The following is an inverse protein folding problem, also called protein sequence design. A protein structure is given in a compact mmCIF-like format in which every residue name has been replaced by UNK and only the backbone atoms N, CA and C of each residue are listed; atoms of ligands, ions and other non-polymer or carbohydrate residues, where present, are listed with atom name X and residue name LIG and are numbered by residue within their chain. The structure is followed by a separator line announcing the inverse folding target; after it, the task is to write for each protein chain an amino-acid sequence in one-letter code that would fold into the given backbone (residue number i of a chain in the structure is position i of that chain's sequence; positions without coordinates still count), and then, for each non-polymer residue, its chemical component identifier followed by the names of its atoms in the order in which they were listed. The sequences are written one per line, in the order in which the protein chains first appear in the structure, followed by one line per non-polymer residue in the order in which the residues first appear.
data_IF_800168199448
#
_entry.id   IF_800168199448
#
_cell.length_a   1.000
_cell.length_b   1.000
_cell.length_c   1.000
_cell.angle_alpha   90.00
_cell.angle_beta   90.00
_cell.angle_gamma   90.00
#
_symmetry.space_group_name_H-M   'P 1'
#
loop_
_entity.id
_entity.type
_entity.pdbx_description
1 polymer ?
#
# COMPACT_ATOMS: atom_id res chain seq x y z
N UNK A 1 9.36 -20.45 -5.36
CA UNK A 1 9.70 -19.34 -4.95
C UNK A 1 10.80 -18.73 -3.52
N UNK A 2 11.76 -18.06 -4.08
CA UNK A 2 12.45 -17.47 -3.16
C UNK A 2 12.85 -15.99 -3.32
N UNK A 3 13.18 -15.40 -2.89
CA UNK A 3 13.37 -14.04 -2.35
C UNK A 3 14.29 -13.03 -4.02
N UNK A 4 15.47 -14.25 -4.50
CA UNK A 4 16.06 -13.95 -5.72
C UNK A 4 15.16 -13.79 -6.89
N UNK A 5 13.74 -14.65 -7.33
CA UNK A 5 12.65 -14.93 -7.89
C UNK A 5 12.08 -13.95 -8.05
N UNK A 6 11.65 -13.42 -6.40
CA UNK A 6 10.70 -12.72 -6.00
C UNK A 6 11.22 -11.26 -6.38
N UNK A 7 12.49 -10.46 -6.62
CA UNK A 7 13.52 -9.80 -6.59
C UNK A 7 13.48 -9.53 -7.94
N UNK A 8 13.71 -10.77 -8.54
CA UNK A 8 13.67 -10.24 -10.48
C UNK A 8 12.25 -10.00 -11.16
N UNK A 9 11.31 -10.52 -10.09
CA UNK A 9 9.86 -10.59 -10.91
C UNK A 9 9.38 -8.57 -10.42
N UNK A 10 9.79 -7.95 -9.26
CA UNK A 10 9.56 -7.15 -8.58
C UNK A 10 10.50 -6.03 -9.29
N UNK A 11 11.68 -6.08 -9.51
CA UNK A 11 12.12 -4.89 -10.31
C UNK A 11 11.88 -4.35 -11.36
N UNK A 12 11.72 -5.39 -12.22
CA UNK A 12 11.17 -4.53 -13.81
C UNK A 12 9.63 -3.36 -13.63
N UNK A 13 9.20 -4.00 -12.77
CA UNK A 13 7.51 -3.33 -11.95
C UNK A 13 8.01 -2.26 -11.54
N UNK A 14 9.07 -2.11 -10.47
CA UNK A 14 9.52 -1.09 -9.24
C UNK A 14 10.39 0.13 -10.22
N UNK A 15 10.71 0.02 -11.69
CA UNK A 15 11.38 0.97 -12.18
C UNK A 15 10.44 1.39 -13.37
N UNK A 16 9.58 0.59 -13.88
CA UNK A 16 8.31 1.27 -14.85
C UNK A 16 7.10 1.06 -14.05
N UNK A 17 6.92 1.96 -13.35
CA UNK A 17 5.62 2.56 -12.90
C UNK A 17 4.20 2.15 -13.66
N UNK A 18 4.94 2.89 -14.70
CA UNK A 18 3.66 2.68 -16.40
C UNK A 18 3.40 1.08 -16.27
N UNK A 19 4.12 0.78 -16.33
CA UNK A 19 3.92 -1.07 -16.62
C UNK A 19 3.01 -1.66 -15.17
N UNK A 20 3.68 -1.04 -14.01
CA UNK A 20 2.98 -1.78 -12.85
C UNK A 20 1.58 -1.22 -12.44
N UNK A 21 1.18 0.91 -12.83
CA UNK A 21 -0.02 0.84 -12.80
C UNK A 21 -0.80 0.37 -13.94
N UNK A 22 -0.63 -0.31 -14.86
CA UNK A 22 -1.49 -1.10 -16.15
C UNK A 22 -1.94 -2.32 -15.90
N UNK A 23 -0.74 -3.10 -15.08
CA UNK A 23 -0.90 -4.69 -14.64
C UNK A 23 -1.77 -4.28 -13.25
N UNK A 24 -1.67 -3.80 -12.00
CA UNK A 24 -2.37 -3.45 -11.31
C UNK A 24 -4.41 -2.49 -12.13
N UNK A 25 -4.54 -1.94 -12.51
CA UNK A 25 -5.85 -1.65 -13.49
C UNK A 25 -6.21 -3.07 -14.34
N UNK A 26 -5.23 -3.79 -15.00
CA UNK A 26 -5.50 -4.87 -15.25
C UNK A 26 -6.36 -6.15 -13.91
N UNK A 27 -5.71 -6.44 -13.28
CA UNK A 27 -6.13 -6.49 -12.32
C UNK A 27 -7.42 -6.67 -11.53
N UNK A 28 -7.76 -4.96 -11.52
CA UNK A 28 -8.81 -4.85 -10.97
C UNK A 28 -10.19 -4.87 -12.03
N UNK A 29 -9.51 -4.53 -13.61
CA UNK A 29 -10.84 -4.76 -13.99
C UNK A 29 -11.10 -6.62 -14.18
N UNK A 30 -10.11 -7.20 -14.18
CA UNK A 30 -10.66 -8.53 -14.24
C UNK A 30 -11.69 -9.22 -12.82
N UNK A 31 -11.26 -8.26 -11.71
CA UNK A 31 -11.99 -8.50 -10.66
C UNK A 31 -13.31 -8.04 -11.07
N UNK A 32 -13.62 -7.03 -11.19
CA UNK A 32 -14.50 -6.31 -11.80
C UNK A 32 -15.65 -7.31 -12.67
N UNK A 33 -14.88 -7.80 -13.68
CA UNK A 33 -15.43 -8.41 -14.68
C UNK A 33 -15.78 -9.95 -14.29
N UNK A 34 -15.61 -10.57 -12.91
CA UNK A 34 -15.81 -11.53 -12.67
C UNK A 34 -17.96 -11.67 -12.60
N UNK A 35 -18.30 -12.38 -13.97
CA UNK A 35 -19.63 -12.31 -13.99
C UNK A 35 -20.54 -13.94 -12.88
N UNK A 36 -19.63 -14.30 -12.11
CA UNK A 36 -20.15 -15.34 -10.99
C UNK A 36 -20.12 -14.86 -9.63
N UNK A 37 -19.80 -14.11 -9.14
CA UNK A 37 -19.62 -13.23 -7.94
C UNK A 37 -20.41 -11.71 -7.59
N UNK A 38 -21.07 -12.09 -6.44
CA UNK A 38 -22.12 -11.19 -6.41
C UNK A 38 -21.21 -9.87 -5.55
N UNK A 39 -20.50 -8.88 -6.18
CA UNK A 39 -19.42 -7.82 -6.08
C UNK A 39 -20.00 -6.89 -6.57
N UNK A 40 -19.79 -6.19 -5.40
CA UNK A 40 -20.51 -4.59 -5.06
C UNK A 40 -19.52 -3.61 -5.79
N UNK A 41 -19.49 -3.42 -6.51
CA UNK A 41 -18.34 -2.41 -7.32
C UNK A 41 -18.26 -1.32 -6.88
N UNK A 42 -19.18 -0.69 -5.91
CA UNK A 42 -19.04 0.79 -4.99
C UNK A 42 -18.40 0.67 -4.04
N UNK A 43 -17.68 -0.51 -3.65
CA UNK A 43 -16.92 -1.00 -2.52
C UNK A 43 -16.22 -1.72 -2.36
N UNK A 44 -14.77 -1.29 -3.48
CA UNK A 44 -14.10 -1.98 -3.56
C UNK A 44 -12.69 -0.93 -2.78
N UNK A 45 -11.63 -1.92 -2.52
CA UNK A 45 -10.92 -1.20 -1.50
C UNK A 45 -9.50 -1.95 -2.08
N UNK A 46 -8.17 -1.50 -2.04
CA UNK A 46 -7.53 -2.16 -2.27
C UNK A 46 -6.12 -1.83 -0.85
N UNK A 47 -5.52 -3.22 -1.02
CA UNK A 47 -4.38 -3.41 0.27
C UNK A 47 -3.60 -4.51 -0.50
N UNK A 48 -2.29 -3.72 0.42
CA UNK A 48 -1.04 -4.73 0.36
C UNK A 48 0.41 -4.57 1.56
N UNK A 49 1.31 -5.59 0.86
CA UNK A 49 2.41 -5.82 2.45
C UNK A 49 3.93 -5.35 0.99
N UNK A 50 4.93 -5.11 1.87
CA UNK A 50 6.10 -4.87 1.36
C UNK A 50 5.68 -4.03 -0.37
N UNK A 51 6.22 -4.45 -1.28
CA UNK A 51 5.86 -4.26 -2.66
C UNK A 51 4.71 -3.80 -2.76
N UNK A 52 3.73 -4.80 -2.42
CA UNK A 52 2.04 -4.94 -3.06
C UNK A 52 1.85 -3.73 -1.77
N UNK A 53 1.90 -2.78 -1.03
CA UNK A 53 2.24 -1.75 -0.23
C UNK A 53 2.23 -0.42 -1.42
N UNK A 54 3.38 -0.38 -1.95
CA UNK A 54 3.22 0.66 -3.32
C UNK A 54 2.61 0.05 -4.50
N UNK A 55 2.35 -1.22 -4.86
CA UNK A 55 1.03 -1.54 -5.84
C UNK A 55 -0.20 -0.51 -5.55
N UNK A 56 -0.69 -0.87 -4.13
CA UNK A 56 -1.93 -0.64 -3.52
C UNK A 56 -1.77 1.41 -3.64
N UNK A 57 -0.99 1.46 -3.73
CA UNK A 57 -0.67 3.49 -3.87
C UNK A 57 -0.75 4.03 -5.61
N UNK A 58 0.45 3.34 -5.86
CA UNK A 58 0.21 3.33 -7.57
C UNK A 58 -1.05 3.20 -7.98
N UNK A 59 -1.85 2.14 -7.76
CA UNK A 59 -3.33 2.10 -8.36
C UNK A 59 -4.25 3.26 -8.34
N UNK A 60 -4.34 3.30 -6.58
CA UNK A 60 -5.03 4.88 -6.23
C UNK A 60 -4.78 6.14 -7.12
N UNK A 61 -2.89 6.22 -7.71
CA UNK A 61 -2.85 8.03 -8.49
C UNK A 61 -3.23 7.65 -9.49
N UNK A 62 -3.60 5.93 -9.96
CA UNK A 62 -4.32 6.17 -11.76
C UNK A 62 -5.68 6.94 -11.44
N UNK A 63 -6.45 7.08 -10.45
CA UNK A 63 -7.64 7.47 -10.34
C UNK A 63 -8.58 6.46 -10.62
N UNK A 64 -8.26 5.42 -9.93
CA UNK A 64 -9.12 4.14 -9.77
C UNK A 64 -10.15 4.24 -9.04
N UNK A 65 -11.44 3.86 -9.11
CA UNK A 65 -13.03 3.48 -8.62
C UNK A 65 -12.40 3.03 -6.96
N UNK A 66 -11.82 3.74 -5.89
CA UNK A 66 -11.90 2.62 -5.12
C UNK A 66 -12.01 3.45 -3.67
N UNK A 67 -12.67 2.83 -2.77
CA UNK A 67 -12.87 3.83 -1.32
C UNK A 67 -11.74 3.89 -0.80
N UNK A 68 -10.88 2.79 -0.61
CA UNK A 68 -9.66 3.05 0.04
C UNK A 68 -8.56 1.87 -0.70
N UNK A 69 -7.00 2.64 -0.27
CA UNK A 69 -5.82 2.45 -0.69
C UNK A 69 -4.99 2.50 0.55
N UNK A 70 -4.51 1.10 0.86
CA UNK A 70 -3.46 0.88 2.38
C UNK A 70 -2.55 0.08 2.06
N UNK A 71 -1.35 0.88 2.54
CA UNK A 71 0.10 0.07 2.65
C UNK A 71 0.54 -0.20 3.82
N UNK A 72 0.76 -1.78 3.51
CA UNK A 72 1.37 -2.24 5.42
C UNK A 72 2.94 -2.31 4.73
N UNK A 73 3.77 -1.38 5.46
CA UNK A 73 5.35 -1.68 5.23
C UNK A 73 5.72 -1.33 3.97
N UNK A 74 5.05 -1.00 2.54
CA UNK A 74 5.46 -0.61 1.59
C UNK A 74 6.60 1.07 1.38
N UNK A 75 6.97 1.09 0.14
CA UNK A 75 7.34 1.71 0.20
C UNK A 75 6.85 3.09 -0.87
N UNK A 76 6.95 4.22 -0.56
CA UNK A 76 5.97 5.47 -0.68
C UNK A 76 6.38 6.49 -2.00
N UNK A 77 7.46 6.46 -2.38
CA UNK A 77 7.76 6.96 -3.72
C UNK A 77 6.84 7.00 -4.89
N UNK A 78 7.06 7.91 -5.33
CA UNK A 78 6.66 7.82 -7.01
C UNK A 78 7.06 8.33 -7.91
N UNK A 79 7.03 8.22 -9.09
CA UNK A 79 7.76 9.12 -9.87
C UNK A 79 7.35 10.49 -10.36
N UNK A 80 6.10 10.86 -10.23
CA UNK A 80 4.93 11.89 -10.09
C UNK A 80 4.13 11.95 -8.93
N UNK A 81 4.43 13.34 -7.99
CA UNK A 81 3.44 13.20 -7.04
C UNK A 81 2.20 13.68 -7.52
N UNK A 82 2.57 14.63 -8.70
CA UNK A 82 1.20 15.43 -9.18
C UNK A 82 -0.39 14.67 -9.21
N UNK A 83 0.28 13.36 -9.76
CA UNK A 83 -0.83 12.03 -9.56
C UNK A 83 -1.75 12.11 -8.87
N UNK A 84 -1.63 12.12 -7.20
CA UNK A 84 -2.37 11.83 -5.88
C UNK A 84 -3.76 12.76 -6.21
N UNK A 85 -3.61 13.98 -7.03
CA UNK A 85 -4.96 14.51 -7.22
C UNK A 85 -6.07 13.62 -8.13
N UNK A 86 -5.69 12.44 -8.64
CA UNK A 86 -6.28 11.40 -9.00
C UNK A 86 -7.04 10.57 -8.26
N UNK A 87 -6.18 10.79 -6.88
CA UNK A 87 -6.98 9.64 -5.92
C UNK A 87 -8.09 10.10 -5.46
N UNK A 88 -9.32 9.04 -5.46
CA UNK A 88 -11.01 8.99 -5.08
C UNK A 88 -11.35 8.80 -3.82
N UNK A 89 -10.64 7.75 -3.22
CA UNK A 89 -10.88 7.14 -1.78
C UNK A 89 -9.69 7.61 -0.78
N UNK A 90 -9.90 7.02 0.34
CA UNK A 90 -9.08 7.36 1.76
C UNK A 90 -7.52 7.02 1.47
N UNK A 91 -6.47 7.13 2.17
CA UNK A 91 -5.13 6.48 1.91
C UNK A 91 -4.41 6.22 3.55
N UNK A 92 -4.78 5.12 3.52
CA UNK A 92 -4.12 4.76 4.48
C UNK A 92 -2.34 3.69 4.46
N UNK A 93 -1.32 4.37 5.27
CA UNK A 93 -0.23 4.20 6.03
C UNK A 93 0.18 3.54 6.87
N UNK A 94 0.45 2.28 6.89
CA UNK A 94 0.86 1.42 8.13
C UNK A 94 2.47 1.10 8.26
N UNK A 95 3.65 1.93 8.73
CA UNK A 95 5.08 2.30 8.92
C UNK A 95 5.13 1.88 9.67
N UNK A 96 6.60 0.85 9.63
CA UNK A 96 8.01 0.98 11.28
C UNK A 96 8.81 1.51 10.76
N UNK A 97 8.50 2.81 11.93
CA UNK A 97 9.54 3.70 12.12
C UNK A 97 10.72 3.06 11.90
N UNK A 98 11.62 2.13 12.48
CA UNK A 98 12.77 1.70 11.88
C UNK A 98 12.78 0.63 11.16
N UNK A 99 11.73 0.82 10.06
CA UNK A 99 11.99 -0.02 8.60
C UNK A 99 13.81 0.43 8.20
N UNK A 100 14.05 -0.41 7.04
CA UNK A 100 15.73 0.42 6.94
C UNK A 100 15.37 0.21 5.20
N UNK A 101 14.25 -0.56 4.92
CA UNK A 101 13.68 -0.73 3.60
C UNK A 101 13.10 0.88 3.21
N UNK A 102 12.28 1.26 3.85
CA UNK A 102 11.86 3.00 3.51
C UNK A 102 12.78 3.65 3.43
N UNK A 103 13.38 4.72 3.03
CA UNK A 103 14.14 5.83 2.64
C UNK A 103 13.38 7.10 3.76
N UNK A 104 13.85 7.61 5.24
CA UNK A 104 13.03 8.51 6.01
C UNK A 104 12.59 9.73 5.09
N UNK A 105 13.06 9.97 4.13
CA UNK A 105 12.97 11.17 3.62
C UNK A 105 11.41 10.70 2.40
N UNK A 106 11.37 9.68 2.52
CA UNK A 106 9.42 9.51 1.54
C UNK A 106 8.40 9.50 2.63
N UNK A 107 8.55 9.51 3.75
CA UNK A 107 7.53 10.26 4.83
C UNK A 107 7.49 10.96 4.71
N UNK A 108 7.93 12.41 4.92
CA UNK A 108 7.43 13.82 4.69
C UNK A 108 7.31 14.40 3.09
N UNK A 109 7.94 13.34 1.85
CA UNK A 109 7.55 13.48 0.62
C UNK A 109 6.17 13.00 0.71
N UNK A 110 5.59 11.79 1.31
CA UNK A 110 4.22 11.30 1.09
C UNK A 110 3.49 12.51 2.08
N UNK A 111 3.76 12.96 2.87
CA UNK A 111 2.50 13.76 4.03
C UNK A 111 2.28 15.23 2.73
N UNK A 112 3.47 15.45 2.26
CA UNK A 112 3.95 16.93 1.12
C UNK A 112 2.45 16.66 0.13
N UNK A 113 2.64 15.39 -0.58
CA UNK A 113 2.14 14.80 -2.16
C UNK A 113 0.72 14.80 -1.35
N UNK A 114 0.40 13.92 -0.04
CA UNK A 114 -0.98 13.81 0.15
C UNK A 114 -1.75 15.17 0.19
N UNK A 115 -1.22 16.09 0.97
CA UNK A 115 -1.65 17.43 1.56
C UNK A 115 -1.53 18.45 0.52
N UNK A 116 -1.18 18.48 -0.83
CA UNK A 116 -1.13 19.50 -1.88
C UNK A 116 -1.78 18.95 -2.80
N UNK A 117 -2.61 17.58 -2.72
CA UNK A 117 -3.50 17.06 -3.62
C UNK A 117 -4.95 16.67 -2.50
N UNK A 118 -4.54 17.19 -1.24
CA UNK A 118 -6.55 17.53 -0.36
C UNK A 118 -7.10 16.10 -0.23
N UNK A 119 -5.84 14.78 -0.52
CA UNK A 119 -6.64 13.27 -0.51
C UNK A 119 -6.67 13.03 0.98
N UNK A 120 -7.65 12.35 1.60
CA UNK A 120 -8.31 11.95 3.16
C UNK A 120 -7.30 10.84 3.21
N UNK A 121 -6.00 11.12 3.91
CA UNK A 121 -4.94 9.74 4.46
C UNK A 121 -4.47 9.87 5.35
N UNK A 122 -4.13 9.11 6.28
CA UNK A 122 -3.58 8.52 7.45
C UNK A 122 -2.41 7.55 7.20
N UNK A 123 -1.46 8.03 8.15
CA UNK A 123 0.03 7.19 8.25
C UNK A 123 0.11 7.30 9.77
N UNK A 124 0.32 5.86 10.35
CA UNK A 124 0.55 5.15 11.38
C UNK A 124 2.03 4.78 11.14
N UNK A 125 3.26 5.83 11.91
CA UNK A 125 4.62 5.21 12.01
C UNK A 125 4.59 4.52 13.58
N UNK A 126 4.97 3.25 13.39
CA UNK A 126 5.03 2.16 14.81
C UNK A 126 6.49 1.97 15.32
N UNK A 127 6.31 2.71 16.45
CA UNK A 127 7.88 2.88 17.08
C UNK A 127 8.40 1.46 17.27
N UNK A 128 9.99 1.45 16.62
CA UNK A 128 10.71 -0.35 16.81
C UNK A 128 10.18 -0.94 15.85
N UNK A 129 9.32 -0.91 14.62
CA UNK A 129 8.66 -1.83 14.33
C UNK A 129 9.73 -1.95 12.70
N UNK A 130 10.22 -2.85 12.28
CA UNK A 130 11.08 -2.84 10.87
C UNK A 130 9.97 -3.93 9.85
N UNK A 131 10.82 -3.59 8.73
CA UNK A 131 10.29 -4.13 7.55
C UNK A 131 9.31 -5.26 8.13
N UNK A 132 8.24 -5.88 6.86
CA UNK A 132 7.10 -7.32 7.58
C UNK A 132 7.27 -7.33 8.78
N UNK A 133 6.88 -6.29 9.83
CA UNK A 133 6.18 -6.45 11.04
C UNK A 133 4.91 -7.46 10.88
N UNK A 134 4.27 -7.57 9.67
CA UNK A 134 2.95 -8.46 9.79
C UNK A 134 3.28 -10.00 9.41
N UNK A 135 4.25 -9.95 9.38
CA UNK A 135 4.84 -11.17 8.55
C UNK A 135 5.23 -12.07 9.89
N UNK A 136 4.38 -13.59 10.34
CA UNK A 136 4.87 -14.10 11.26
C UNK A 136 6.49 -14.71 10.87
N UNK A 137 6.79 -15.29 10.24
CA UNK A 137 8.12 -16.07 9.42
C UNK A 137 9.15 -14.81 9.50
N UNK A 138 8.87 -13.38 9.28
CA UNK A 138 9.95 -12.68 9.14
C UNK A 138 10.58 -12.51 10.53
N UNK A 139 12.05 -13.13 10.42
CA UNK A 139 13.18 -12.76 10.71
C UNK A 139 14.27 -12.69 10.85
N UNK A 140 14.74 -11.40 10.64
CA UNK A 140 16.06 -10.51 9.93
C UNK A 140 16.19 -9.54 10.37
N UNK A 141 17.30 -9.88 11.86
CA UNK A 141 17.25 -9.14 12.88
C UNK A 141 18.11 -7.87 12.54
N UNK A 142 17.15 -6.14 12.37
CA UNK A 142 17.34 -5.13 12.13
C UNK A 142 16.78 -4.72 10.63
N UNK A 143 16.61 -5.29 9.92
CA UNK A 143 16.06 -5.77 8.65
C UNK A 143 14.13 -6.10 8.03
N UNK A 144 14.10 -7.10 8.48
CA UNK A 144 12.44 -7.63 8.92
C UNK A 144 12.31 -8.38 9.68
N UNK A 145 11.29 -8.20 10.48
CA UNK A 145 10.68 -8.57 11.73
C UNK A 145 9.57 -8.77 11.98
N UNK A 146 8.97 -9.46 12.71
CA UNK A 146 7.54 -9.76 13.35
C UNK A 146 7.24 -9.08 14.11
N UNK A 147 6.35 -8.76 14.11
CA UNK A 147 5.95 -7.82 15.48
C UNK A 147 4.59 -8.30 16.28
N UNK A 148 3.84 -9.27 16.61
CA UNK A 148 2.47 -9.53 16.89
C UNK A 148 1.62 -8.37 17.70
N UNK A 149 2.26 -7.47 18.03
CA UNK A 149 1.38 -6.44 18.98
C UNK A 149 1.25 -5.04 17.49
N UNK A 150 2.31 -4.87 16.91
CA UNK A 150 1.74 -3.34 16.04
C UNK A 150 1.42 -4.28 14.89
N UNK A 151 1.60 -5.66 14.25
CA UNK A 151 0.77 -6.17 13.36
C UNK A 151 -1.08 -6.20 14.02
N UNK A 152 -0.84 -6.71 15.23
CA UNK A 152 -2.76 -6.69 15.76
C UNK A 152 -2.75 -5.01 15.49
N UNK A 153 -2.52 -3.91 16.02
CA UNK A 153 -2.70 -2.85 15.91
C UNK A 153 -3.00 -2.11 14.33
N UNK A 154 -2.04 -2.52 13.32
CA UNK A 154 -1.94 -2.12 11.84
C UNK A 154 -3.34 -2.86 11.51
N UNK A 155 -4.02 -4.27 11.22
CA UNK A 155 -4.99 -4.41 10.82
C UNK A 155 -6.24 -3.87 11.61
N UNK A 156 -6.33 -3.58 12.93
CA UNK A 156 -7.23 -2.93 13.50
C UNK A 156 -7.09 -1.74 12.78
N UNK A 157 -6.25 -0.62 12.08
CA UNK A 157 -6.53 0.50 11.98
C UNK A 157 -6.92 0.45 10.41
N UNK A 158 -6.39 -0.67 9.96
CA UNK A 158 -7.54 -0.79 8.05
C UNK A 158 -8.56 -1.35 8.62
N UNK A 159 -9.33 -2.59 9.31
CA UNK A 159 -10.59 -2.72 9.59
C UNK A 159 -11.66 -1.64 10.04
N UNK A 160 -10.96 -0.68 10.51
CA UNK A 160 -11.46 0.26 10.90
C UNK A 160 -11.74 1.54 9.95
N UNK A 161 -10.96 1.53 8.94
CA UNK A 161 -10.71 2.47 7.93
C UNK A 161 -11.75 1.66 7.08
N UNK A 162 -11.93 0.49 6.42
CA UNK A 162 -13.32 -0.40 5.69
C UNK A 162 -14.59 -0.12 6.57
N UNK A 163 -14.52 -0.30 7.75
CA UNK A 163 -15.76 -0.48 8.24
C UNK A 163 -16.73 1.16 7.76
N UNK A 164 -16.04 2.44 7.86
CA UNK A 164 -15.78 3.80 7.61
C UNK A 164 -16.39 3.78 6.50
N UNK A 165 -15.56 3.40 5.17
CA UNK A 165 -15.72 3.45 3.96
C UNK A 165 -16.65 2.93 2.78
N UNK A 166 -17.05 1.69 3.96
CA UNK A 166 -18.10 0.81 3.58
C UNK A 166 -19.39 1.14 4.27
N UNK A 167 -19.62 1.66 5.11
CA UNK A 167 -20.59 2.07 5.85
C UNK A 167 -21.02 0.36 6.55
#
# INVERSE_FOLDING_TARGET
GNNDEAGAAMTPLKNDRGLLRKRMQAGLDQLLGQGGASLDSSKIATFGFCFGGCCSLELARTGAELKAAISFHGTLDTPNPADAKNIKGSVLVLHGASDPLVPKEQLPAFEDEMNAAGVDWQLYSYGGAFHSFTDPHANVPGMMMYDAKVSSRAFKSMHDLLKEVFG
#
